data_IF_692805239811
#
_entry.id   IF_692805239811
#
_cell.length_a   1.000
_cell.length_b   1.000
_cell.length_c   1.000
_cell.angle_alpha   90.00
_cell.angle_beta   90.00
_cell.angle_gamma   90.00
#
_symmetry.space_group_name_H-M   'P 1'
#
loop_
_entity.id
_entity.type
_entity.pdbx_description
1 polymer ?
#
# COMPACT_ATOMS: atom_id res chain seq x y z
N UNK A 1 29.35 8.33 -13.67
CA UNK A 1 27.80 9.04 -12.20
C UNK A 1 27.72 7.80 -11.94
N UNK A 2 28.46 8.41 -10.08
CA UNK A 2 27.71 7.51 -8.83
C UNK A 2 26.01 7.71 -8.88
N UNK A 3 25.80 6.29 -8.76
CA UNK A 3 24.69 6.05 -8.31
C UNK A 3 24.09 6.72 -7.06
N UNK A 4 22.98 7.74 -7.39
CA UNK A 4 22.82 8.61 -5.94
C UNK A 4 21.61 7.69 -5.07
N UNK A 5 21.92 6.61 -5.01
CA UNK A 5 20.96 5.53 -3.93
C UNK A 5 21.42 5.17 -2.96
N UNK A 6 21.11 4.41 -2.00
CA UNK A 6 21.49 3.61 -0.84
C UNK A 6 20.97 2.00 -0.84
N UNK A 7 22.17 1.22 -0.68
CA UNK A 7 21.88 -0.18 -0.82
C UNK A 7 21.18 -0.85 0.28
N UNK A 8 20.25 -1.36 0.15
CA UNK A 8 19.45 -2.59 1.04
C UNK A 8 19.67 -4.27 0.60
N UNK A 9 19.67 -4.69 1.53
CA UNK A 9 19.74 -5.87 1.38
C UNK A 9 18.84 -6.57 1.30
N UNK A 10 18.45 -8.05 0.62
CA UNK A 10 17.26 -8.73 0.69
C UNK A 10 16.84 -9.39 1.24
N UNK A 11 16.31 -9.81 2.59
CA UNK A 11 16.40 -10.79 3.80
C UNK A 11 15.64 -11.93 3.86
N UNK A 12 14.73 -11.39 3.10
CA UNK A 12 13.38 -12.77 2.92
C UNK A 12 12.18 -12.13 1.96
N UNK A 13 12.05 -13.28 1.09
CA UNK A 13 10.89 -13.09 0.37
C UNK A 13 9.61 -14.17 0.60
N UNK A 14 8.50 -13.47 0.79
CA UNK A 14 7.30 -14.78 1.27
C UNK A 14 6.28 -14.35 0.60
N UNK A 15 4.96 -15.52 -0.36
CA UNK A 15 4.22 -15.08 -0.86
C UNK A 15 2.83 -14.95 -0.11
N UNK A 16 2.40 -14.07 0.27
CA UNK A 16 1.26 -13.42 0.82
C UNK A 16 -0.02 -13.87 0.37
N UNK A 17 -0.08 -13.78 -1.06
CA UNK A 17 -1.16 -14.81 -2.34
C UNK A 17 -0.10 -14.86 -3.34
N UNK A 18 -0.92 -15.57 -4.69
CA UNK A 18 -0.71 -15.63 -5.41
C UNK A 18 0.16 -14.56 -6.08
N UNK A 19 -0.34 -13.66 -6.14
CA UNK A 19 0.27 -12.28 -7.08
C UNK A 19 0.49 -11.25 -5.85
N UNK A 20 0.93 -11.47 -4.38
CA UNK A 20 1.21 -10.13 -3.16
C UNK A 20 2.28 -11.16 -3.00
N UNK A 21 3.83 -10.59 -3.28
CA UNK A 21 5.06 -10.61 -2.21
C UNK A 21 5.45 -9.82 -1.00
N UNK A 22 5.18 -10.47 -0.37
CA UNK A 22 6.34 -9.62 0.73
C UNK A 22 7.65 -9.63 1.00
N UNK A 23 8.41 -8.63 0.86
CA UNK A 23 9.66 -8.80 0.55
C UNK A 23 10.12 -7.81 1.98
N UNK A 24 11.11 -8.45 2.46
CA UNK A 24 11.85 -7.97 3.97
C UNK A 24 13.06 -7.33 3.48
N UNK A 25 13.38 -6.08 3.64
CA UNK A 25 14.91 -5.56 3.33
C UNK A 25 15.12 -4.94 4.56
N UNK A 26 16.91 -5.50 5.02
CA UNK A 26 17.80 -4.48 5.74
C UNK A 26 18.19 -3.30 5.36
N UNK A 27 17.73 -2.56 5.53
CA UNK A 27 18.16 -0.88 5.38
C UNK A 27 19.78 -0.53 6.19
N UNK A 28 20.38 0.29 5.26
CA UNK A 28 21.78 0.44 5.96
C UNK A 28 21.87 1.63 7.59
N UNK A 29 20.45 2.66 6.74
CA UNK A 29 20.45 3.59 7.76
C UNK A 29 18.60 3.26 8.55
N UNK A 30 18.68 3.74 9.82
CA UNK A 30 17.44 3.75 10.38
C UNK A 30 16.53 4.62 9.61
N UNK A 31 14.98 4.09 9.44
CA UNK A 31 13.96 4.99 8.87
C UNK A 31 13.24 5.70 10.18
N UNK A 32 13.28 6.72 9.73
CA UNK A 32 12.00 7.79 10.58
C UNK A 32 10.96 7.71 10.04
N UNK A 33 10.28 6.87 10.70
CA UNK A 33 9.13 6.00 9.28
C UNK A 33 7.89 6.86 9.95
N UNK A 34 7.15 6.76 9.01
CA UNK A 34 5.87 7.90 9.01
C UNK A 34 5.27 6.62 7.94
N UNK A 35 3.51 6.63 8.33
CA UNK A 35 2.76 6.23 7.60
C UNK A 35 3.03 6.53 6.41
N UNK A 36 2.82 5.51 5.39
CA UNK A 36 2.59 5.65 3.88
C UNK A 36 3.74 6.24 2.96
N UNK A 37 5.60 6.04 3.81
CA UNK A 37 6.06 6.51 3.34
C UNK A 37 6.55 5.52 2.43
N UNK A 38 7.45 5.67 1.17
CA UNK A 38 7.94 4.36 0.03
C UNK A 38 9.15 4.53 -0.29
N UNK A 39 9.58 4.05 -0.72
CA UNK A 39 11.25 3.53 -1.14
C UNK A 39 11.00 3.26 -2.58
N UNK A 40 11.89 4.48 -3.59
CA UNK A 40 12.09 4.16 -5.30
C UNK A 40 13.29 2.77 -5.07
N UNK A 41 13.17 2.37 -5.77
CA UNK A 41 13.66 1.24 -6.54
C UNK A 41 13.79 1.15 -7.73
N UNK A 42 15.95 1.11 -8.36
CA UNK A 42 15.94 1.12 -9.21
C UNK A 42 15.56 -0.60 -10.10
N UNK A 43 14.54 -0.87 -10.44
CA UNK A 43 13.79 -2.41 -10.96
C UNK A 43 14.32 -2.83 -12.72
N UNK A 44 15.09 -1.42 -13.38
CA UNK A 44 15.94 -2.18 -14.43
C UNK A 44 16.67 -1.03 -14.75
N UNK A 45 17.62 -1.13 -16.05
CA UNK A 45 18.32 0.14 -16.13
C UNK A 45 17.94 1.19 -16.74
N UNK A 46 16.83 1.50 -16.94
CA UNK A 46 15.97 2.80 -17.50
C UNK A 46 14.72 2.97 -16.52
N UNK A 47 14.52 1.93 -15.41
CA UNK A 47 13.28 1.88 -14.81
C UNK A 47 13.66 1.91 -13.43
N UNK A 48 12.83 3.18 -12.73
CA UNK A 48 12.37 3.15 -10.92
C UNK A 48 11.29 3.22 -10.69
N UNK A 49 10.94 2.36 -9.50
CA UNK A 49 9.30 2.09 -9.06
C UNK A 49 9.32 2.34 -7.82
N UNK A 50 8.58 2.78 -7.43
CA UNK A 50 7.69 3.44 -6.00
C UNK A 50 7.17 2.41 -5.21
N UNK A 51 7.96 1.82 -4.05
CA UNK A 51 7.09 0.84 -3.55
C UNK A 51 6.98 1.38 -1.79
N UNK A 52 5.79 1.39 -1.41
CA UNK A 52 5.65 1.58 -0.08
C UNK A 52 6.12 0.80 1.23
N UNK A 53 6.61 1.78 1.75
CA UNK A 53 7.21 0.78 3.34
C UNK A 53 6.01 0.46 4.34
N UNK A 54 5.38 -0.84 4.44
CA UNK A 54 3.98 -1.41 4.80
C UNK A 54 4.33 -1.96 6.03
N UNK A 55 5.52 -1.85 6.54
CA UNK A 55 5.77 -2.42 7.77
C UNK A 55 7.11 -1.80 8.19
N UNK A 56 7.72 -1.11 9.24
CA UNK A 56 9.14 -1.05 9.66
C UNK A 56 9.40 -1.88 11.29
N UNK A 57 10.78 -2.40 11.27
CA UNK A 57 11.09 -3.49 12.25
C UNK A 57 12.23 -2.19 12.82
N UNK A 58 12.12 -1.70 13.69
CA UNK A 58 13.41 -0.60 14.07
C UNK A 58 14.65 -0.62 15.21
N UNK A 59 14.05 -1.95 15.92
CA UNK A 59 15.24 -3.01 16.26
C UNK A 59 16.14 -3.54 15.68
N UNK A 60 15.60 -4.10 14.09
CA UNK A 60 16.12 -4.87 12.93
C UNK A 60 16.80 -4.07 12.00
N UNK A 61 16.00 -2.89 12.37
CA UNK A 61 16.67 -1.70 11.25
C UNK A 61 16.30 -2.34 9.94
N UNK A 62 15.26 -3.40 9.64
CA UNK A 62 14.15 -3.64 8.07
C UNK A 62 12.74 -3.32 8.14
N UNK A 63 12.59 -2.95 6.93
CA UNK A 63 11.55 -2.81 6.25
C UNK A 63 10.50 -3.78 5.38
N UNK A 64 9.83 -3.86 5.36
CA UNK A 64 8.99 -4.98 4.50
C UNK A 64 7.96 -3.95 3.08
N UNK A 65 7.77 -4.93 2.60
CA UNK A 65 7.36 -3.98 1.09
C UNK A 65 6.46 -5.07 0.85
N UNK A 66 5.09 -4.90 0.43
CA UNK A 66 3.88 -5.70 -0.17
C UNK A 66 3.97 -5.29 -1.60
N UNK A 67 4.24 -6.19 -2.36
CA UNK A 67 4.20 -6.02 -4.11
C UNK A 67 3.48 -6.94 -4.93
N UNK A 68 2.27 -6.15 -5.23
CA UNK A 68 1.67 -6.45 -6.47
C UNK A 68 2.43 -7.08 -7.51
N UNK A 69 2.59 -8.37 -7.97
CA UNK A 69 3.49 -8.53 -9.06
C UNK A 69 2.05 -9.46 -10.03
N UNK A 70 0.96 -9.24 -9.93
CA UNK A 70 0.31 -10.37 -10.15
C UNK A 70 0.28 -9.73 -12.25
N UNK A 71 0.80 -8.38 -12.14
CA UNK A 71 0.87 -7.51 -13.62
C UNK A 71 2.15 -7.95 -14.57
N UNK A 72 2.37 -8.13 -15.64
CA UNK A 72 3.72 -8.27 -16.32
C UNK A 72 4.42 -6.72 -16.78
N UNK A 73 5.45 -6.24 -15.75
CA UNK A 73 5.81 -4.95 -15.87
C UNK A 73 7.28 -5.34 -15.28
N UNK A 74 8.45 -3.88 -15.29
CA UNK A 74 9.19 -4.07 -15.08
C UNK A 74 9.65 -4.03 -13.74
N UNK A 75 8.97 -3.97 -12.60
CA UNK A 75 8.48 -3.61 -11.22
C UNK A 75 8.31 -5.14 -10.78
N UNK A 76 7.22 -5.49 -11.72
CA UNK A 76 6.69 -7.50 -10.96
C UNK A 76 8.00 -8.15 -11.24
N UNK A 77 8.58 -8.21 -12.65
CA UNK A 77 9.30 -8.86 -12.87
C UNK A 77 11.18 -9.17 -12.39
N UNK A 78 11.33 -7.47 -11.57
CA UNK A 78 12.29 -7.30 -10.61
C UNK A 78 11.91 -8.09 -9.63
N UNK A 79 10.61 -7.71 -9.11
CA UNK A 79 10.33 -8.12 -7.26
C UNK A 79 10.29 -9.78 -7.42
N UNK A 80 9.98 -10.23 -8.38
CA UNK A 80 9.74 -11.72 -9.00
C UNK A 80 10.98 -12.37 -8.62
N UNK A 81 12.29 -11.48 -8.86
CA UNK A 81 13.85 -12.58 -9.00
C UNK A 81 14.56 -12.51 -7.59
N UNK A 82 14.11 -11.25 -7.14
CA UNK A 82 14.36 -10.81 -5.88
C UNK A 82 14.51 -12.25 -4.85
N UNK A 83 16.13 -12.88 -4.90
CA UNK A 83 16.14 -13.82 -3.25
C UNK A 83 16.97 -13.29 -2.18
N UNK A 84 16.42 -13.92 -1.44
CA UNK A 84 17.51 -13.63 0.14
C UNK A 84 18.91 -13.64 -0.38
N UNK A 85 19.43 -12.21 0.19
CA UNK A 85 20.96 -12.17 0.00
C UNK A 85 21.38 -11.34 -1.17
N UNK A 86 20.26 -11.11 -2.05
CA UNK A 86 20.39 -9.83 -3.55
C UNK A 86 20.33 -8.73 -2.62
N UNK A 87 21.25 -8.06 -3.80
CA UNK A 87 21.12 -6.57 -2.92
C UNK A 87 20.24 -5.67 -4.13
N UNK A 88 19.85 -4.55 -3.75
CA UNK A 88 19.26 -3.52 -4.63
C UNK A 88 19.29 -2.00 -3.86
N UNK A 89 19.26 -1.19 -5.20
CA UNK A 89 19.77 0.54 -4.75
C UNK A 89 18.30 0.96 -4.63
N UNK A 90 18.29 1.80 -3.81
CA UNK A 90 17.10 2.96 -3.75
C UNK A 90 17.11 4.26 -3.26
N UNK A 91 16.44 4.85 -3.50
CA UNK A 91 16.25 6.44 -3.05
C UNK A 91 15.22 6.47 -2.04
N UNK A 92 15.21 7.61 -0.52
CA UNK A 92 14.02 7.73 0.05
C UNK A 92 14.10 8.44 1.40
N UNK A 93 13.18 7.67 2.15
CA UNK A 93 12.21 7.64 2.03
C UNK A 93 11.73 8.77 1.04
N UNK A 94 10.45 9.01 0.54
CA UNK A 94 9.58 9.93 -0.16
C UNK A 94 8.39 9.71 0.28
N UNK A 95 7.35 10.46 -0.20
CA UNK A 95 5.71 10.34 0.64
C UNK A 95 5.92 10.53 1.87
N UNK A 96 4.70 9.69 2.50
CA UNK A 96 4.29 10.22 3.87
C UNK A 96 3.37 10.84 4.28
N UNK A 97 2.73 11.02 3.27
CA UNK A 97 1.35 12.24 3.11
C UNK A 97 -0.06 11.85 3.75
N UNK A 98 -0.04 10.65 3.91
CA UNK A 98 -1.18 9.62 4.32
C UNK A 98 -1.02 9.21 5.65
N UNK A 99 -1.39 9.93 6.79
CA UNK A 99 -1.51 9.80 7.92
C UNK A 99 -2.92 9.40 8.54
N UNK A 100 -3.26 8.74 9.93
CA UNK A 100 -4.62 8.76 10.24
C UNK A 100 -4.73 9.86 10.26
N UNK A 101 -6.12 10.09 10.47
CA UNK A 101 -6.76 11.61 10.75
C UNK A 101 -6.74 11.09 11.90
N UNK A 102 -7.90 12.53 12.67
CA UNK A 102 -8.86 12.34 14.27
C UNK A 102 -10.08 11.16 14.00
N UNK A 103 -10.49 10.86 12.62
CA UNK A 103 -12.04 10.22 12.40
C UNK A 103 -11.67 9.16 13.27
N UNK A 104 -12.90 8.45 13.56
CA UNK A 104 -13.28 7.03 14.31
C UNK A 104 -12.94 6.58 13.15
N UNK A 105 -13.71 6.54 11.88
CA UNK A 105 -13.77 5.76 10.71
C UNK A 105 -12.77 6.35 9.33
N UNK A 106 -11.74 4.77 9.56
CA UNK A 106 -11.06 4.83 8.21
C UNK A 106 -10.90 3.92 7.39
N UNK A 107 -11.43 4.49 6.12
CA UNK A 107 -11.92 3.87 5.17
C UNK A 107 -10.83 3.67 3.71
N UNK A 108 -10.46 2.71 3.95
CA UNK A 108 -9.17 2.44 2.71
C UNK A 108 -9.87 1.99 1.51
N UNK A 109 -9.87 2.24 0.32
CA UNK A 109 -10.37 1.99 -0.88
C UNK A 109 -9.36 1.92 -1.97
N UNK A 110 -8.95 0.72 -2.82
CA UNK A 110 -7.87 0.69 -3.75
C UNK A 110 -7.63 -0.79 -4.31
N UNK A 111 -6.66 -0.79 -5.10
CA UNK A 111 -6.46 -2.25 -5.61
C UNK A 111 -5.19 -2.50 -4.98
N UNK A 112 -4.62 -3.86 -5.90
CA UNK A 112 -3.51 -4.76 -4.88
C UNK A 112 -2.64 -3.78 -4.82
N UNK A 113 -1.84 -3.11 -5.78
CA UNK A 113 -0.76 -1.97 -5.67
C UNK A 113 -1.03 -1.20 -4.29
N UNK A 114 -2.13 -1.22 -3.54
CA UNK A 114 -2.52 -0.45 -2.42
C UNK A 114 -2.29 -0.73 -1.40
N UNK A 115 -2.20 -2.33 -1.04
CA UNK A 115 -2.00 -3.11 0.02
C UNK A 115 -0.96 -2.79 1.32
N UNK A 116 0.15 -2.27 0.18
CA UNK A 116 1.24 -1.65 1.40
C UNK A 116 1.20 -0.59 2.20
N UNK A 117 0.40 0.02 1.34
CA UNK A 117 -0.14 1.18 1.76
C UNK A 117 -1.08 1.58 2.50
N UNK A 118 -1.99 0.64 2.43
CA UNK A 118 -3.23 0.46 3.73
C UNK A 118 -2.27 -0.21 4.71
N UNK A 119 -1.78 -1.31 4.58
CA UNK A 119 -0.92 -1.50 5.94
C UNK A 119 -0.06 -0.95 6.74
N UNK A 120 0.72 0.12 6.05
CA UNK A 120 1.03 1.06 6.32
C UNK A 120 0.22 1.67 7.29
N UNK A 121 -0.82 2.52 7.05
CA UNK A 121 -1.95 2.98 7.82
C UNK A 121 -2.11 2.17 8.91
N UNK A 122 -2.96 1.50 8.70
CA UNK A 122 -3.17 0.59 9.64
C UNK A 122 -2.31 0.14 10.87
N UNK A 123 -0.99 -0.35 10.66
CA UNK A 123 0.02 0.16 11.82
C UNK A 123 -0.22 1.23 12.78
N UNK A 124 -0.44 2.43 12.46
CA UNK A 124 -0.15 3.45 13.17
C UNK A 124 -1.59 4.10 13.25
N UNK A 125 -2.88 3.38 13.07
CA UNK A 125 -4.11 3.82 13.45
C UNK A 125 -4.08 4.29 15.30
N UNK A 126 -4.98 4.89 15.86
CA UNK A 126 -5.19 5.01 17.04
C UNK A 126 -5.67 4.28 17.87
N UNK A 127 -5.61 4.38 18.97
CA UNK A 127 -6.55 3.70 20.15
C UNK A 127 -8.21 3.86 19.57
N UNK A 128 -9.45 3.21 19.77
CA UNK A 128 -10.39 3.26 18.61
C UNK A 128 -10.94 3.42 17.58
N UNK A 129 -10.26 3.68 16.76
CA UNK A 129 -10.23 3.54 15.62
C UNK A 129 -10.38 2.59 14.74
N UNK A 130 -11.58 2.87 14.06
CA UNK A 130 -12.04 1.61 12.99
C UNK A 130 -11.67 2.00 11.53
N UNK A 131 -10.80 0.62 11.16
CA UNK A 131 -9.69 1.16 9.61
C UNK A 131 -10.50 -0.42 8.89
N UNK A 132 -11.66 0.40 7.87
CA UNK A 132 -11.68 -0.37 6.66
C UNK A 132 -10.49 -0.73 5.06
N UNK A 133 -10.62 -1.91 5.09
CA UNK A 133 -10.17 -2.14 3.99
C UNK A 133 -10.60 -2.32 2.83
N UNK A 134 -10.61 -2.64 1.31
CA UNK A 134 -11.06 -2.44 0.37
C UNK A 134 -10.46 -2.84 -1.05
N UNK A 135 -9.97 -3.92 -1.45
CA UNK A 135 -9.25 -4.10 -2.84
C UNK A 135 -9.63 -4.66 -3.26
N UNK A 136 -10.05 -3.78 -4.47
CA UNK A 136 -9.83 -4.93 -5.96
C UNK A 136 -8.83 -5.59 -6.43
N UNK A 137 -9.16 -6.61 -6.42
CA UNK A 137 -8.28 -8.18 -6.58
C UNK A 137 -8.86 -9.30 -7.20
N UNK A 138 -8.24 -10.21 -8.35
CA UNK A 138 -8.54 -11.34 -8.62
C UNK A 138 -9.30 -12.30 -7.40
N UNK A 139 -8.82 -12.44 -6.63
CA UNK A 139 -8.55 -13.34 -5.56
C UNK A 139 -8.67 -12.94 -4.37
N UNK A 140 -9.37 -13.54 -2.99
CA UNK A 140 -9.16 -13.11 -1.67
C UNK A 140 -8.37 -13.00 -1.20
N UNK A 141 -7.96 -11.73 -0.71
CA UNK A 141 -6.31 -11.36 0.43
C UNK A 141 -6.68 -12.33 1.66
N UNK A 142 -5.41 -12.31 2.53
CA UNK A 142 -5.62 -13.23 3.42
C UNK A 142 -5.72 -12.28 4.48
N UNK A 143 -6.44 -11.97 5.65
CA UNK A 143 -6.59 -11.08 6.77
C UNK A 143 -5.57 -11.30 7.56
N UNK A 144 -5.62 -12.52 7.66
CA UNK A 144 -4.33 -13.44 9.29
C UNK A 144 -3.12 -13.07 8.43
N UNK A 145 -2.64 -12.87 7.30
CA UNK A 145 -1.55 -13.26 7.39
C UNK A 145 -1.01 -11.77 6.50
N UNK A 146 -1.51 -10.58 6.25
CA UNK A 146 -1.56 -8.89 6.20
C UNK A 146 -2.01 -8.25 7.85
N UNK A 147 -2.41 -9.26 8.51
CA UNK A 147 -2.43 -8.60 9.80
C UNK A 147 -3.83 -6.90 9.97
N UNK A 148 -4.08 -7.13 9.21
CA UNK A 148 -5.21 -5.67 8.80
C UNK A 148 -6.34 -6.62 8.03
N UNK A 149 -7.85 -6.22 8.46
CA UNK A 149 -8.88 -6.22 8.36
C UNK A 149 -9.09 -5.77 6.93
N UNK A 150 -9.47 -6.72 5.71
CA UNK A 150 -9.15 -6.82 4.49
C UNK A 150 -10.87 -7.22 3.28
N UNK A 151 -11.74 -6.72 3.28
CA UNK A 151 -12.50 -7.15 2.14
C UNK A 151 -12.11 -7.26 0.52
N UNK A 152 -11.95 -8.04 0.02
CA UNK A 152 -11.51 -8.13 -1.21
C UNK A 152 -13.24 -8.39 -2.81
N UNK A 153 -12.92 -7.15 -3.63
CA UNK A 153 -13.65 -6.87 -4.20
C UNK A 153 -13.29 -7.56 -5.71
N UNK A 154 -14.01 -8.35 -6.19
CA UNK A 154 -14.33 -8.71 -7.95
C UNK A 154 -14.89 -7.59 -8.91
N UNK A 155 -15.59 -6.98 -8.35
CA UNK A 155 -16.28 -6.06 -9.30
C UNK A 155 -16.22 -4.93 -7.78
N UNK A 156 -14.92 -3.88 -8.90
CA UNK A 156 -14.87 -2.54 -8.06
C UNK A 156 -15.80 -1.58 -7.68
N UNK A 157 -16.87 -1.49 -8.76
CA UNK A 157 -17.94 0.00 -8.19
C UNK A 157 -18.60 -0.16 -7.95
N UNK A 158 -18.83 -1.68 -8.62
CA UNK A 158 -20.42 -2.33 -7.69
C UNK A 158 -20.11 -3.04 -6.27
N UNK A 159 -18.72 -3.43 -5.97
CA UNK A 159 -18.17 -3.55 -4.87
C UNK A 159 -18.14 -2.14 -3.54
N UNK A 160 -17.72 -1.41 -3.86
CA UNK A 160 -17.57 -0.55 -3.48
C UNK A 160 -19.03 0.06 -3.16
N UNK A 161 -19.73 0.58 -3.89
CA UNK A 161 -21.01 0.95 -3.74
C UNK A 161 -21.59 0.30 -2.51
N UNK A 162 -21.87 -1.44 -2.88
CA UNK A 162 -22.53 -2.24 -2.04
C UNK A 162 -21.88 -2.25 -0.84
N UNK A 163 -20.58 -1.89 -0.49
CA UNK A 163 -20.42 -1.89 0.59
C UNK A 163 -20.41 -1.04 1.39
N UNK A 164 -20.38 0.37 1.34
CA UNK A 164 -20.79 1.78 1.51
C UNK A 164 -22.25 1.51 1.98
N UNK A 165 -22.95 1.26 1.13
CA UNK A 165 -24.22 1.03 1.14
C UNK A 165 -24.90 0.38 2.78
N UNK A 166 -24.31 -1.16 2.75
CA UNK A 166 -24.18 -1.79 3.58
C UNK A 166 -24.00 -1.16 5.47
N UNK A 167 -22.78 -0.57 5.08
CA UNK A 167 -21.86 0.01 6.52
C UNK A 167 -22.31 1.10 6.97
N UNK A 168 -23.46 2.11 6.15
CA UNK A 168 -24.42 3.23 6.51
C UNK A 168 -23.13 4.20 8.09
N UNK A 169 -21.96 4.58 7.11
CA UNK A 169 -20.93 5.34 7.82
C UNK A 169 -21.47 6.77 8.13
N UNK A 170 -21.11 7.40 9.35
CA UNK A 170 -20.85 8.57 9.60
C UNK A 170 -20.08 9.45 8.86
N UNK A 171 -20.38 9.70 7.48
CA UNK A 171 -19.48 10.25 6.77
C UNK A 171 -18.81 11.56 7.46
N UNK A 172 -19.39 12.52 7.76
CA UNK A 172 -18.75 13.71 8.56
C UNK A 172 -17.17 13.41 9.97
N UNK A 173 -17.51 11.73 10.44
CA UNK A 173 -16.73 10.81 11.15
C UNK A 173 -16.08 9.71 10.32
N UNK A 174 -15.84 9.88 8.91
CA UNK A 174 -15.14 9.04 8.29
C UNK A 174 -14.23 9.82 7.11
N UNK A 175 -12.48 9.12 7.39
CA UNK A 175 -11.44 9.52 6.02
C UNK A 175 -12.08 8.53 4.94
N UNK A 176 -12.05 8.52 4.17
CA UNK A 176 -11.46 7.98 2.92
C UNK A 176 -10.37 8.02 2.35
N UNK A 177 -9.22 7.27 2.35
CA UNK A 177 -8.23 6.98 1.72
C UNK A 177 -8.28 5.90 0.63
N UNK A 178 -7.88 6.38 -0.86
CA UNK A 178 -8.41 5.90 -2.18
C UNK A 178 -6.81 6.10 -3.13
N UNK A 179 -6.08 5.01 -2.94
CA UNK A 179 -4.70 4.52 -3.35
C UNK A 179 -4.73 3.68 -4.96
N UNK A 180 -3.81 3.49 -5.66
CA UNK A 180 -4.15 2.51 -6.58
C UNK A 180 -3.79 3.32 -7.93
N UNK A 181 -4.11 2.64 -9.15
CA UNK A 181 -4.23 2.86 -9.91
C UNK A 181 -5.27 4.56 -10.60
N UNK A 182 -4.40 5.65 -11.56
CA UNK A 182 -5.12 6.69 -11.24
C UNK A 182 -6.20 6.65 -11.96
N UNK A 183 -6.86 5.89 -12.50
CA UNK A 183 -8.41 5.58 -13.26
C UNK A 183 -8.86 5.50 -11.84
N UNK A 184 -8.88 4.42 -11.36
CA UNK A 184 -9.40 3.76 -10.03
C UNK A 184 -9.66 4.78 -9.34
N UNK A 185 -8.40 5.90 -8.85
CA UNK A 185 -8.50 6.62 -7.90
C UNK A 185 -9.46 7.90 -8.32
N UNK A 186 -9.52 8.41 -9.81
CA UNK A 186 -10.43 9.73 -9.53
C UNK A 186 -11.83 9.12 -9.80
N UNK A 187 -12.19 7.57 -9.82
CA UNK A 187 -13.75 7.45 -10.32
C UNK A 187 -14.22 7.07 -8.76
N UNK A 188 -13.39 6.87 -7.90
CA UNK A 188 -13.84 6.17 -6.61
C UNK A 188 -13.64 7.54 -5.46
N UNK A 189 -13.02 8.47 -6.00
CA UNK A 189 -13.13 10.29 -5.58
C UNK A 189 -14.54 10.57 -5.81
N UNK A 190 -14.92 10.27 -6.96
CA UNK A 190 -16.09 11.00 -7.60
C UNK A 190 -17.18 10.69 -6.97
N UNK A 191 -17.42 9.14 -6.66
CA UNK A 191 -18.43 8.37 -6.28
C UNK A 191 -18.84 8.90 -4.85
N UNK A 192 -17.42 8.44 -4.35
CA UNK A 192 -17.51 9.32 -2.58
C UNK A 192 -18.45 10.75 -2.67
N UNK A 193 -17.71 11.93 -3.32
CA UNK A 193 -17.92 12.98 -3.45
C UNK A 193 -19.81 13.03 -3.47
N UNK A 194 -20.22 12.11 -4.80
CA UNK A 194 -21.76 12.39 -5.16
C UNK A 194 -22.49 11.70 -3.96
N UNK A 195 -21.63 11.00 -2.84
CA UNK A 195 -22.29 10.31 -1.68
C UNK A 195 -22.27 11.08 -0.54
N UNK A 196 -21.65 12.54 -0.86
CA UNK A 196 -21.53 13.45 0.33
C UNK A 196 -20.32 13.69 1.34
N UNK A 197 -19.34 12.93 0.64
CA UNK A 197 -17.98 12.74 1.81
C UNK A 197 -17.23 13.66 1.22
N UNK A 198 -16.43 14.25 2.32
CA UNK A 198 -15.65 15.82 2.45
C UNK A 198 -14.55 15.41 2.78
N UNK A 199 -14.10 14.70 3.48
CA UNK A 199 -12.86 13.93 3.83
C UNK A 199 -12.13 12.83 2.94
N UNK A 200 -11.62 13.19 1.64
CA UNK A 200 -11.07 11.87 1.35
C UNK A 200 -9.68 12.68 0.63
N UNK A 201 -8.73 11.55 0.70
CA UNK A 201 -7.25 11.52 0.41
C UNK A 201 -6.92 10.70 -0.87
N UNK A 202 -6.82 11.19 -2.40
CA UNK A 202 -6.85 10.46 -3.19
C UNK A 202 -4.67 10.17 -3.30
N UNK A 203 -4.36 8.80 -3.96
CA UNK A 203 -2.61 8.85 -3.98
C UNK A 203 -3.04 7.96 -5.00
N UNK A 204 -2.36 8.28 -6.64
CA UNK A 204 -2.45 7.48 -7.76
C UNK A 204 -0.93 7.10 -7.92
N UNK A 205 -0.64 5.68 -8.09
CA UNK A 205 0.57 5.24 -7.99
C UNK A 205 0.87 4.44 -9.22
N UNK A 206 0.21 4.49 -10.39
CA UNK A 206 0.18 3.76 -11.57
C UNK A 206 -1.11 4.01 -12.85
N UNK A 207 -0.83 4.09 -13.79
CA UNK A 207 -1.92 4.37 -15.05
C UNK A 207 -2.34 3.02 -15.73
#
# INVERSE_FOLDING_TARGET
MARMGKTASVIATEYIANNLLAVTLQLPDALKWRSCQHLKFEVDKSNCRDYTVAAWNETKQQATLLIDIGHEGAGSNWARQLQPGDTTLYVGPGGGFHQPTASTHLVCIGDASAVGHFTSLHSRKGAGQQLHTLICHHQPLPEQLLQMPVTTLLNYTSGVIEWLTKHELPLQDTTFYVAGQVRLVVQTRKLLKQSGASQIKPAGFWE
#
